data_IF_605190270849
#
_entry.id   IF_605190270849
#
_cell.length_a   1.000
_cell.length_b   1.000
_cell.length_c   1.000
_cell.angle_alpha   90.00
_cell.angle_beta   90.00
_cell.angle_gamma   90.00
#
_symmetry.space_group_name_H-M   'P 1'
#
loop_
_entity.id
_entity.type
_entity.pdbx_description
1 polymer ?
#
# COMPACT_ATOMS: atom_id res chain seq x y z
N UNK A 1 -10.37 -25.10 42.71
CA UNK A 1 -10.94 -25.26 41.23
C UNK A 1 -10.93 -23.83 40.42
N UNK A 2 -11.25 -22.84 41.03
CA UNK A 2 -11.06 -21.36 40.27
C UNK A 2 -9.98 -21.42 38.92
N UNK A 3 -8.10 -21.36 40.17
CA UNK A 3 -7.47 -21.24 39.42
C UNK A 3 -6.91 -21.77 37.82
N UNK A 4 -7.84 -23.40 38.13
CA UNK A 4 -7.73 -24.03 37.22
C UNK A 4 -8.82 -24.07 36.07
N UNK A 5 -9.58 -23.04 36.30
CA UNK A 5 -10.38 -22.31 35.62
C UNK A 5 -10.17 -21.21 34.94
N UNK A 6 -9.44 -20.31 35.43
CA UNK A 6 -8.79 -19.22 35.23
C UNK A 6 -7.44 -19.43 34.38
N UNK A 7 -6.80 -20.66 33.95
CA UNK A 7 -6.00 -21.00 33.64
C UNK A 7 -5.62 -21.26 32.49
N UNK A 8 -7.57 -21.89 31.86
CA UNK A 8 -7.70 -22.78 30.87
C UNK A 8 -8.43 -21.26 29.72
N UNK A 9 -8.86 -20.35 30.70
CA UNK A 9 -9.60 -18.94 30.08
C UNK A 9 -8.34 -18.06 29.20
N UNK A 10 -7.60 -17.67 30.34
CA UNK A 10 -6.07 -17.39 29.59
C UNK A 10 -5.56 -17.94 28.16
N UNK A 11 -5.27 -19.69 28.65
CA UNK A 11 -5.09 -20.05 27.81
C UNK A 11 -5.71 -20.13 26.09
N UNK A 12 -6.91 -19.74 26.55
CA UNK A 12 -8.34 -19.49 25.49
C UNK A 12 -7.83 -18.32 24.82
N UNK A 13 -8.01 -17.43 25.52
CA UNK A 13 -7.89 -16.19 25.22
C UNK A 13 -6.83 -15.80 24.44
N UNK A 14 -5.43 -16.20 24.78
CA UNK A 14 -4.08 -16.19 24.46
C UNK A 14 -4.10 -16.67 22.39
N UNK A 15 -4.60 -18.13 22.84
CA UNK A 15 -4.36 -18.90 21.45
C UNK A 15 -5.45 -18.42 20.56
N UNK A 16 -6.50 -17.75 20.99
CA UNK A 16 -7.68 -16.68 19.74
C UNK A 16 -6.71 -15.64 19.30
N UNK A 17 -6.12 -14.48 20.03
CA UNK A 17 -5.28 -13.08 19.94
C UNK A 17 -3.83 -13.79 19.56
N UNK A 18 -3.55 -14.87 19.45
CA UNK A 18 -1.99 -15.16 19.01
C UNK A 18 -2.92 -15.88 17.33
N UNK A 19 -3.63 -16.60 17.10
CA UNK A 19 -4.26 -17.35 15.71
C UNK A 19 -4.96 -15.75 14.74
N UNK A 20 -5.30 -15.26 15.74
CA UNK A 20 -5.81 -13.34 15.00
C UNK A 20 -4.66 -13.26 14.84
N UNK A 21 -3.91 -12.65 14.74
CA UNK A 21 -2.11 -12.21 14.51
C UNK A 21 -1.64 -12.95 13.50
N UNK A 22 -1.40 -14.06 13.53
CA UNK A 22 -0.95 -15.15 11.99
C UNK A 22 -2.06 -15.24 11.04
N UNK A 23 -3.28 -15.22 11.25
CA UNK A 23 -4.18 -15.11 10.47
C UNK A 23 -4.68 -13.64 9.38
N UNK A 24 -4.28 -12.79 9.99
CA UNK A 24 -4.14 -11.39 9.85
C UNK A 24 -2.95 -10.98 10.20
N UNK A 25 -2.15 -11.18 9.54
CA UNK A 25 -1.26 -9.75 9.44
C UNK A 25 -0.97 -8.55 9.26
N UNK A 26 -1.37 -7.65 10.46
CA UNK A 26 -1.55 -6.12 10.12
C UNK A 26 -0.74 -6.17 9.19
N UNK A 27 -1.32 -5.73 7.40
CA UNK A 27 -1.11 -5.31 6.81
C UNK A 27 -0.43 -4.05 6.87
N UNK A 28 -0.03 -3.18 7.68
CA UNK A 28 0.17 -1.76 8.06
C UNK A 28 1.93 -1.72 8.65
N UNK A 29 2.28 -2.65 8.38
CA UNK A 29 3.96 -2.58 9.20
C UNK A 29 5.01 -2.72 8.78
N UNK A 30 4.97 -3.18 6.81
CA UNK A 30 5.95 -2.51 6.09
C UNK A 30 5.45 -2.98 4.17
N UNK A 31 4.99 -1.79 4.09
CA UNK A 31 4.61 -1.09 3.04
C UNK A 31 4.58 0.39 3.05
N UNK A 32 5.79 1.24 4.09
CA UNK A 32 5.93 2.31 4.23
C UNK A 32 7.53 2.67 3.79
N UNK A 33 8.13 2.09 3.53
CA UNK A 33 9.33 2.02 2.33
C UNK A 33 8.49 2.29 0.80
N UNK A 34 8.91 3.46 0.20
CA UNK A 34 8.83 3.25 -1.22
C UNK A 34 6.79 3.52 -1.34
N UNK A 35 6.45 5.17 -1.58
CA UNK A 35 5.77 5.53 -1.91
C UNK A 35 6.33 5.32 -3.83
N UNK A 36 6.21 4.54 -4.45
CA UNK A 36 6.66 5.16 -6.11
C UNK A 36 5.90 6.33 -5.85
N UNK A 37 5.60 7.47 -6.25
CA UNK A 37 5.53 8.62 -6.61
C UNK A 37 5.54 7.88 -8.42
N UNK A 38 4.80 7.32 -9.14
CA UNK A 38 4.81 6.66 -9.96
C UNK A 38 4.97 7.69 -10.68
N UNK A 39 5.83 8.17 -11.33
CA UNK A 39 6.29 9.48 -11.87
C UNK A 39 5.42 9.97 -12.61
N UNK A 40 4.94 10.75 -11.91
CA UNK A 40 3.99 11.64 -12.53
C UNK A 40 4.32 12.42 -13.26
N UNK A 41 5.33 12.17 -14.15
CA UNK A 41 5.69 13.25 -15.56
C UNK A 41 6.04 11.68 -16.33
N UNK A 42 5.54 11.53 -17.43
CA UNK A 42 6.06 11.07 -18.55
C UNK A 42 6.80 12.03 -19.50
N UNK A 43 7.74 11.19 -20.60
CA UNK A 43 8.43 11.96 -21.74
C UNK A 43 7.38 12.81 -22.82
N UNK A 44 7.53 13.34 -23.39
CA UNK A 44 6.83 13.88 -24.48
C UNK A 44 7.32 12.59 -25.56
N UNK A 45 6.37 12.02 -26.52
CA UNK A 45 7.53 11.21 -27.54
C UNK A 45 7.48 12.57 -28.86
N UNK A 46 7.07 13.50 -28.97
CA UNK A 46 7.32 14.51 -29.87
C UNK A 46 8.61 15.99 -29.71
N UNK A 47 8.61 16.29 -28.24
CA UNK A 47 9.60 17.09 -27.97
C UNK A 47 10.93 16.44 -26.84
N UNK A 48 10.84 15.60 -26.28
CA UNK A 48 11.36 14.67 -25.40
C UNK A 48 11.53 15.63 -23.85
N UNK A 49 9.89 16.31 -23.57
CA UNK A 49 9.68 17.27 -22.46
C UNK A 49 9.56 16.59 -21.61
N UNK A 50 9.87 16.78 -20.27
CA UNK A 50 9.70 16.14 -18.91
C UNK A 50 8.04 16.72 -18.47
N UNK A 51 6.64 15.99 -19.05
CA UNK A 51 5.32 16.30 -18.53
C UNK A 51 4.60 15.79 -17.50
N UNK A 52 3.74 16.22 -16.61
CA UNK A 52 2.66 15.68 -15.82
C UNK A 52 1.85 14.33 -16.29
N UNK A 53 2.17 13.64 -15.91
CA UNK A 53 1.72 11.99 -16.76
C UNK A 53 0.18 12.52 -16.06
N UNK A 54 -0.93 12.47 -17.19
CA UNK A 54 -2.47 12.30 -16.77
C UNK A 54 -3.00 10.92 -17.59
N UNK A 55 -4.06 10.19 -17.08
CA UNK A 55 -4.85 8.87 -17.06
C UNK A 55 -4.85 8.78 -18.38
N UNK A 56 -5.12 9.67 -19.24
CA UNK A 56 -5.90 9.79 -20.42
C UNK A 56 -5.45 10.75 -21.55
N UNK A 57 -5.43 10.89 -22.47
CA UNK A 57 -5.19 11.64 -23.36
C UNK A 57 -4.76 13.12 -22.85
N UNK A 58 -3.15 13.25 -23.66
CA UNK A 58 -2.53 14.11 -22.72
C UNK A 58 -2.11 14.83 -23.65
N UNK A 59 -2.22 16.31 -23.64
CA UNK A 59 -1.41 17.23 -24.45
C UNK A 59 -0.20 17.97 -23.90
N UNK A 60 1.02 17.85 -24.73
CA UNK A 60 2.53 18.65 -23.70
C UNK A 60 2.27 20.11 -24.45
N UNK A 61 2.09 20.51 -23.20
CA UNK A 61 2.03 21.98 -23.04
C UNK A 61 3.36 22.92 -23.51
N UNK A 62 4.43 22.26 -24.00
CA UNK A 62 5.41 22.60 -24.55
C UNK A 62 5.37 22.83 -26.26
N UNK A 63 5.11 21.39 -27.06
CA UNK A 63 5.15 21.34 -28.35
C UNK A 63 3.27 21.43 -29.02
N UNK A 64 2.37 20.87 -27.71
CA UNK A 64 0.90 21.56 -28.19
C UNK A 64 0.60 20.14 -28.84
N UNK A 65 1.23 18.96 -28.90
CA UNK A 65 0.72 17.99 -29.28
C UNK A 65 0.04 17.09 -28.20
N UNK A 66 -0.70 16.32 -28.63
CA UNK A 66 -1.71 15.07 -27.75
C UNK A 66 -1.02 14.00 -28.29
N UNK A 67 -0.70 13.12 -27.13
CA UNK A 67 -0.61 11.69 -26.94
C UNK A 67 -0.94 11.06 -25.89
#
# INVERSE_FOLDING_TARGET
MDILILAVLLGVVGFIVTRSYTLYPSSFEERSLIQPNASHTTKCPHCQTVVRRQEHGQTCTNCHKSF
#
